data_IF_281935562269
#
_entry.id   IF_281935562269
#
_cell.length_a   1.000
_cell.length_b   1.000
_cell.length_c   1.000
_cell.angle_alpha   90.00
_cell.angle_beta   90.00
_cell.angle_gamma   90.00
#
_symmetry.space_group_name_H-M   'P 1'
#
loop_
_entity.id
_entity.type
_entity.pdbx_description
1 polymer ?
#
# COMPACT_ATOMS: atom_id res chain seq x y z
N UNK A 1 -53.66 31.80 15.03
CA UNK A 1 -53.22 32.76 13.97
C UNK A 1 -51.97 33.10 14.59
N UNK A 2 -50.56 32.72 13.54
CA UNK A 2 -50.59 31.99 12.78
C UNK A 2 -49.85 30.93 12.49
N UNK A 3 -49.70 29.96 11.63
CA UNK A 3 -48.80 29.05 11.24
C UNK A 3 -47.48 29.91 10.37
N UNK A 4 -46.35 28.78 11.09
CA UNK A 4 -45.31 29.32 10.02
C UNK A 4 -44.59 28.17 9.92
N UNK A 5 -45.00 27.25 9.11
CA UNK A 5 -44.29 26.33 8.32
C UNK A 5 -42.90 26.67 7.52
N UNK A 6 -41.67 27.01 9.17
CA UNK A 6 -40.26 26.44 8.20
C UNK A 6 -39.56 25.44 7.39
N UNK A 7 -39.63 25.59 5.78
CA UNK A 7 -39.17 24.72 4.74
C UNK A 7 -37.50 24.47 5.25
N UNK A 8 -37.65 23.08 5.68
CA UNK A 8 -36.16 22.49 4.93
C UNK A 8 -35.55 22.49 3.93
N UNK A 9 -34.35 22.86 3.43
CA UNK A 9 -34.35 23.10 2.03
C UNK A 9 -33.48 21.83 1.73
N UNK A 10 -34.18 21.57 0.76
CA UNK A 10 -34.11 20.36 -0.34
C UNK A 10 -32.17 19.85 -0.68
N UNK A 11 -31.45 18.88 -0.01
CA UNK A 11 -30.43 18.87 -0.15
C UNK A 11 -30.29 18.55 -2.20
N UNK A 12 -29.07 19.47 -2.62
CA UNK A 12 -28.71 19.69 -4.47
C UNK A 12 -28.12 17.95 -4.12
N UNK A 13 -28.87 17.13 -4.89
CA UNK A 13 -27.86 16.40 -5.70
C UNK A 13 -27.06 16.82 -6.65
N UNK A 14 -25.76 16.69 -6.62
CA UNK A 14 -25.06 17.37 -7.85
C UNK A 14 -23.69 17.63 -7.60
N UNK A 15 -23.33 17.65 -5.68
CA UNK A 15 -21.21 17.31 -5.53
C UNK A 15 -20.61 16.15 -5.88
N UNK A 16 -19.94 15.88 -6.41
CA UNK A 16 -19.54 14.65 -7.16
C UNK A 16 -18.05 15.35 -6.17
N UNK A 17 -18.05 14.30 -5.19
CA UNK A 17 -16.56 14.45 -4.23
C UNK A 17 -15.04 14.44 -4.84
N UNK A 18 -14.67 15.00 -4.98
CA UNK A 18 -13.34 15.65 -5.43
C UNK A 18 -12.26 14.41 -4.71
N UNK A 19 -12.78 13.65 -4.00
CA UNK A 19 -11.74 12.55 -3.26
C UNK A 19 -11.72 11.32 -4.18
N UNK A 20 -12.49 11.09 -5.44
CA UNK A 20 -12.82 9.89 -6.13
C UNK A 20 -11.46 10.15 -7.55
N UNK A 21 -10.97 10.83 -7.27
CA UNK A 21 -9.81 11.44 -8.48
C UNK A 21 -8.57 10.14 -8.07
N UNK A 22 -8.71 8.90 -7.61
CA UNK A 22 -7.97 8.07 -7.47
C UNK A 22 -7.17 7.80 -8.77
N UNK A 23 -5.68 7.64 -9.36
CA UNK A 23 -5.34 7.75 -10.54
C UNK A 23 -6.19 7.37 -11.54
N UNK A 24 -7.03 7.84 -12.00
CA UNK A 24 -7.57 7.38 -13.48
C UNK A 24 -8.04 5.95 -13.82
N UNK A 25 -9.03 5.26 -13.35
CA UNK A 25 -9.04 3.76 -14.03
C UNK A 25 -9.08 4.39 -15.62
N UNK A 26 -8.21 3.18 -16.26
CA UNK A 26 -7.94 3.05 -17.49
C UNK A 26 -8.72 3.48 -18.24
N UNK A 27 -9.56 4.14 -19.26
CA UNK A 27 -10.99 3.94 -19.86
C UNK A 27 -10.85 2.74 -20.58
N UNK A 28 -11.70 2.17 -20.50
CA UNK A 28 -11.95 0.91 -21.41
C UNK A 28 -11.53 -0.13 -20.79
N UNK A 29 -10.80 -0.89 -19.83
CA UNK A 29 -10.24 -1.31 -19.29
C UNK A 29 -11.27 -2.62 -18.83
N UNK A 30 -10.34 -4.11 -19.00
CA UNK A 30 -11.15 -5.41 -19.12
C UNK A 30 -10.57 -4.98 -17.86
N UNK A 31 -11.95 -5.79 -16.69
CA UNK A 31 -12.12 -6.28 -15.19
C UNK A 31 -12.75 -7.37 -14.96
N UNK A 32 -11.80 -8.45 -14.17
CA UNK A 32 -11.95 -9.75 -13.89
C UNK A 32 -12.14 -9.40 -12.20
N UNK A 33 -13.35 -10.17 -11.87
CA UNK A 33 -13.42 -10.65 -10.50
C UNK A 33 -13.42 -11.95 -10.38
N UNK A 34 -11.95 -12.54 -8.97
CA UNK A 34 -11.11 -13.31 -9.13
C UNK A 34 -12.15 -14.03 -7.95
N UNK A 35 -12.20 -15.55 -8.14
CA UNK A 35 -13.50 -15.80 -7.15
C UNK A 35 -12.29 -17.59 -6.98
N UNK A 36 -11.53 -18.15 -7.60
CA UNK A 36 -10.73 -19.11 -7.28
C UNK A 36 -9.75 -18.44 -6.19
N UNK A 37 -9.85 -19.66 -4.97
CA UNK A 37 -8.94 -19.24 -4.08
C UNK A 37 -7.68 -19.53 -3.92
N UNK A 38 -6.82 -20.32 -5.12
CA UNK A 38 -5.33 -19.89 -5.09
C UNK A 38 -5.15 -19.20 -5.84
N UNK A 39 -5.59 -18.16 -7.26
CA UNK A 39 -5.43 -17.72 -7.65
C UNK A 39 -5.89 -15.69 -6.22
N UNK A 40 -6.92 -16.03 -5.65
CA UNK A 40 -7.14 -15.03 -4.54
C UNK A 40 -5.67 -14.98 -3.98
N UNK A 41 -5.69 -15.96 -3.10
CA UNK A 41 -4.31 -15.99 -2.53
C UNK A 41 -2.98 -15.12 -3.34
N UNK A 42 -3.00 -15.92 -3.79
CA UNK A 42 -1.73 -15.33 -4.90
C UNK A 42 -1.73 -13.74 -4.86
N UNK A 43 -2.74 -13.55 -5.48
CA UNK A 43 -2.66 -11.91 -5.91
C UNK A 43 -2.78 -10.88 -4.74
N UNK A 44 -3.01 -11.20 -3.44
CA UNK A 44 -3.55 -10.28 -2.56
C UNK A 44 -2.09 -10.33 -2.29
N UNK A 45 -0.92 -10.91 -2.20
CA UNK A 45 0.02 -10.91 -1.43
C UNK A 45 1.05 -9.94 -2.36
N UNK A 46 1.84 -9.10 -1.43
CA UNK A 46 2.45 -8.21 -2.13
C UNK A 46 3.43 -8.17 -2.99
N UNK A 47 4.08 -9.31 -2.35
CA UNK A 47 5.76 -10.20 -3.42
C UNK A 47 5.56 -10.97 -4.72
N UNK A 48 3.71 -11.35 -4.46
CA UNK A 48 3.15 -11.42 -5.81
C UNK A 48 3.30 -10.67 -6.95
N UNK A 49 2.54 -8.95 -6.75
CA UNK A 49 2.25 -8.53 -7.73
C UNK A 49 3.28 -7.83 -8.45
N UNK A 50 4.97 -7.94 -8.01
CA UNK A 50 6.03 -7.67 -8.94
C UNK A 50 6.17 -8.26 -9.94
N UNK A 51 5.68 -9.46 -9.52
CA UNK A 51 5.60 -11.16 -11.15
C UNK A 51 4.67 -10.59 -11.90
N UNK A 52 3.61 -10.05 -11.64
CA UNK A 52 2.59 -10.07 -12.57
C UNK A 52 2.65 -8.65 -13.00
N UNK A 53 3.08 -7.78 -12.78
CA UNK A 53 3.24 -6.20 -13.11
C UNK A 53 3.92 -6.22 -14.86
N UNK A 54 5.29 -7.02 -15.27
CA UNK A 54 5.56 -7.06 -15.96
C UNK A 54 4.69 -7.21 -17.36
N UNK A 55 3.25 -7.91 -17.27
CA UNK A 55 2.11 -8.04 -17.81
C UNK A 55 0.77 -7.56 -17.93
N UNK A 56 0.59 -6.78 -16.69
CA UNK A 56 -0.48 -5.92 -16.66
C UNK A 56 -0.64 -4.62 -17.70
N UNK A 57 -1.71 -4.69 -18.22
CA UNK A 57 -1.63 -3.67 -18.64
C UNK A 57 -0.60 -3.92 -20.30
N UNK A 58 0.10 -4.42 -20.13
CA UNK A 58 1.20 -4.86 -21.45
C UNK A 58 1.62 -6.15 -21.94
N UNK A 59 1.73 -6.77 -23.45
CA UNK A 59 2.23 -7.91 -24.05
C UNK A 59 3.30 -7.76 -23.88
N UNK A 60 4.19 -8.74 -23.61
CA UNK A 60 5.37 -9.61 -23.20
C UNK A 60 5.92 -10.64 -23.67
N UNK A 61 6.92 -10.91 -24.30
CA UNK A 61 7.70 -11.96 -24.21
C UNK A 61 8.79 -12.87 -22.94
N UNK A 62 9.11 -13.84 -22.44
CA UNK A 62 9.99 -14.06 -21.71
C UNK A 62 11.33 -13.18 -21.34
N UNK A 63 11.41 -12.86 -23.00
CA UNK A 63 12.66 -12.40 -22.79
C UNK A 63 12.81 -10.83 -22.33
N UNK A 64 11.46 -10.39 -22.77
CA UNK A 64 11.20 -8.86 -22.42
C UNK A 64 11.22 -8.55 -20.87
N UNK A 65 10.07 -9.47 -20.49
CA UNK A 65 9.89 -9.59 -19.07
C UNK A 65 10.94 -10.22 -17.95
N UNK A 66 12.35 -10.93 -18.42
CA UNK A 66 13.63 -10.95 -17.88
C UNK A 66 14.32 -10.11 -17.87
N UNK A 67 14.20 -9.02 -18.60
CA UNK A 67 15.20 -7.84 -19.03
C UNK A 67 13.96 -6.72 -18.46
N UNK A 68 13.17 -6.38 -17.77
CA UNK A 68 12.16 -5.68 -17.04
C UNK A 68 12.70 -6.34 -15.83
N UNK A 69 12.59 -7.11 -15.33
CA UNK A 69 12.59 -7.73 -13.48
C UNK A 69 14.23 -8.29 -13.54
N UNK A 70 15.03 -8.11 -14.29
CA UNK A 70 16.28 -8.23 -13.95
C UNK A 70 16.62 -9.75 -13.83
N UNK A 71 15.79 -10.64 -14.09
CA UNK A 71 15.46 -12.14 -13.40
C UNK A 71 15.90 -13.01 -14.56
N UNK A 72 16.95 -13.95 -14.81
CA UNK A 72 16.86 -15.27 -15.55
C UNK A 72 15.64 -15.65 -16.49
N UNK A 73 15.58 -15.96 -17.87
CA UNK A 73 14.64 -16.02 -18.45
C UNK A 73 13.61 -17.16 -18.42
N UNK A 74 14.87 -18.59 -17.75
CA UNK A 74 14.59 -19.70 -16.70
C UNK A 74 12.91 -19.71 -15.72
N UNK A 75 13.46 -18.45 -14.71
CA UNK A 75 12.95 -18.24 -13.93
C UNK A 75 11.06 -17.46 -14.48
N UNK A 76 11.14 -16.18 -15.06
CA UNK A 76 10.52 -15.94 -15.50
C UNK A 76 9.50 -16.58 -16.75
N UNK A 77 10.04 -18.01 -17.50
CA UNK A 77 9.06 -18.70 -17.62
C UNK A 77 8.62 -20.08 -16.66
N UNK A 78 8.98 -20.33 -15.77
CA UNK A 78 8.26 -21.27 -14.44
C UNK A 78 7.12 -19.72 -14.17
N UNK A 79 7.23 -18.94 -13.72
CA UNK A 79 6.37 -17.96 -13.27
C UNK A 79 4.81 -17.85 -14.45
N UNK A 80 5.45 -17.50 -15.56
CA UNK A 80 4.69 -17.87 -16.51
C UNK A 80 3.62 -19.00 -16.38
N UNK A 81 4.10 -19.96 -16.50
CA UNK A 81 3.38 -21.36 -16.58
C UNK A 81 2.38 -21.59 -15.16
N UNK A 82 2.50 -20.73 -13.82
CA UNK A 82 1.91 -20.50 -12.93
C UNK A 82 1.18 -19.84 -13.15
N UNK A 83 1.33 -18.14 -13.35
CA UNK A 83 0.06 -17.50 -13.80
C UNK A 83 -0.77 -18.11 -15.17
N UNK A 84 -0.17 -18.63 -15.57
CA UNK A 84 -1.46 -19.35 -16.37
C UNK A 84 -2.30 -20.51 -15.94
N UNK A 85 -1.55 -21.70 -15.35
CA UNK A 85 -2.37 -22.52 -14.23
C UNK A 85 -3.19 -21.86 -13.32
N UNK A 86 -2.59 -20.85 -12.88
CA UNK A 86 -3.76 -19.47 -12.00
C UNK A 86 -4.91 -18.62 -12.95
N UNK A 87 -5.38 -18.67 -14.03
CA UNK A 87 -5.89 -18.26 -14.68
C UNK A 87 -5.69 -16.63 -15.16
N UNK A 88 -4.11 -16.21 -14.71
CA UNK A 88 -4.16 -14.68 -14.43
C UNK A 88 -3.17 -14.38 -15.53
N UNK A 89 -2.91 -15.22 -16.37
CA UNK A 89 -2.11 -14.86 -17.78
C UNK A 89 -2.60 -15.84 -18.74
N UNK A 90 -2.27 -14.90 -20.12
CA UNK A 90 -2.46 -16.35 -21.68
C UNK A 90 -1.65 -15.71 -22.72
N UNK A 91 -1.43 -16.61 -23.61
CA UNK A 91 -0.45 -16.45 -24.53
C UNK A 91 -1.28 -15.99 -25.46
N UNK A 92 -0.99 -14.25 -25.72
CA UNK A 92 -1.87 -13.75 -26.68
C UNK A 92 -1.31 -13.87 -28.25
N UNK A 93 -0.35 -13.69 -28.51
CA UNK A 93 0.70 -14.49 -29.89
C UNK A 93 1.67 -15.13 -30.00
N UNK A 94 1.79 -15.73 -30.67
CA UNK A 94 3.25 -16.63 -31.06
C UNK A 94 3.92 -16.18 -32.13
N UNK A 95 5.00 -15.47 -32.34
CA UNK A 95 5.97 -14.84 -33.64
C UNK A 95 6.62 -16.29 -33.95
N UNK A 96 6.74 -16.46 -35.59
CA UNK A 96 7.50 -17.50 -35.81
C UNK A 96 8.68 -16.72 -36.30
N UNK A 97 9.75 -17.44 -35.73
CA UNK A 97 11.29 -17.69 -35.71
C UNK A 97 11.89 -18.24 -35.98
N UNK A 98 13.13 -18.24 -37.30
CA UNK A 98 14.17 -19.46 -37.35
C UNK A 98 14.69 -20.34 -35.65
N UNK A 99 14.28 -21.19 -35.77
CA UNK A 99 13.84 -22.16 -34.36
C UNK A 99 12.59 -21.98 -33.75
N UNK A 100 12.91 -21.76 -32.22
CA UNK A 100 11.42 -21.78 -31.43
C UNK A 100 10.85 -20.99 -31.55
N UNK A 101 9.42 -20.66 -31.98
CA UNK A 101 8.33 -19.38 -31.83
C UNK A 101 8.65 -18.94 -30.69
N UNK A 102 8.98 -17.59 -30.55
CA UNK A 102 8.16 -16.57 -29.63
C UNK A 102 6.95 -16.29 -29.49
N UNK A 103 6.21 -16.81 -28.01
CA UNK A 103 5.43 -16.71 -27.44
C UNK A 103 5.54 -14.91 -26.52
N UNK A 104 4.15 -14.34 -26.96
CA UNK A 104 3.90 -13.21 -26.10
C UNK A 104 2.75 -13.34 -25.27
N UNK A 105 2.85 -12.80 -23.55
CA UNK A 105 2.10 -13.08 -23.15
C UNK A 105 1.57 -11.84 -22.48
N UNK A 106 0.06 -11.76 -21.96
CA UNK A 106 -0.62 -10.65 -21.49
C UNK A 106 -1.49 -11.30 -20.38
N UNK A 107 -1.77 -10.24 -19.14
CA UNK A 107 -2.95 -10.74 -17.73
C UNK A 107 -4.08 -10.86 -18.92
N UNK A 108 -4.90 -11.45 -18.07
CA UNK A 108 -6.25 -12.22 -18.99
C UNK A 108 -7.66 -10.66 -18.34
N UNK A 109 -6.91 -10.11 -17.50
CA UNK A 109 -7.69 -8.56 -17.65
C UNK A 109 -6.40 -7.73 -17.37
N UNK A 110 -6.96 -6.44 -17.19
CA UNK A 110 -6.07 -5.08 -16.73
C UNK A 110 -6.65 -4.70 -15.55
N UNK A 111 -7.77 -4.85 -14.79
CA UNK A 111 -7.71 -4.62 -13.23
C UNK A 111 -8.75 -6.18 -12.88
N UNK A 112 -7.82 -6.55 -11.76
CA UNK A 112 -8.44 -7.95 -10.82
C UNK A 112 -8.91 -7.60 -9.66
N UNK A 113 -10.41 -7.45 -9.42
CA UNK A 113 -10.98 -7.65 -8.08
C UNK A 113 -11.26 -8.80 -7.58
N UNK A 114 -10.52 -8.61 -5.93
CA UNK A 114 -10.38 -10.18 -5.38
C UNK A 114 -11.39 -10.06 -4.07
N UNK A 115 -12.69 -10.64 -4.27
CA UNK A 115 -13.55 -10.54 -3.09
C UNK A 115 -12.74 -10.96 -1.57
N UNK A 116 -13.21 -10.35 -0.71
CA UNK A 116 -12.41 -11.06 0.35
C UNK A 116 -13.04 -12.36 1.28
N UNK A 117 -13.82 -12.63 0.58
CA UNK A 117 -14.20 -14.61 0.76
C UNK A 117 -13.46 -15.68 -0.39
N UNK A 118 -13.28 -14.63 -1.07
CA UNK A 118 -12.12 -15.51 -2.08
C UNK A 118 -10.83 -15.51 -1.50
N UNK A 119 -10.34 -15.05 -0.51
CA UNK A 119 -8.96 -14.94 0.26
C UNK A 119 -8.88 -15.89 0.80
N UNK A 120 -9.49 -16.71 1.18
CA UNK A 120 -9.76 -17.38 2.95
C UNK A 120 -9.78 -17.03 3.99
N UNK A 121 -9.36 -15.63 4.24
CA UNK A 121 -8.79 -15.71 5.67
C UNK A 121 -10.07 -15.29 6.84
N UNK A 122 -9.68 -15.32 7.84
CA UNK A 122 -10.97 -15.85 8.79
C UNK A 122 -11.81 -14.44 9.45
N UNK A 123 -11.25 -13.40 8.65
CA UNK A 123 -11.64 -11.84 9.15
C UNK A 123 -10.90 -11.20 7.89
N UNK A 124 -11.72 -10.10 8.21
CA UNK A 124 -10.96 -8.66 6.87
C UNK A 124 -9.84 -8.47 7.47
N UNK A 125 -9.92 -7.95 9.17
CA UNK A 125 -8.69 -7.64 9.88
C UNK A 125 -7.49 -8.53 9.41
N UNK A 126 -7.90 -9.93 9.64
CA UNK A 126 -6.47 -11.06 9.06
C UNK A 126 -6.27 -10.80 8.02
N UNK A 127 -7.20 -10.16 7.29
CA UNK A 127 -6.75 -10.37 5.90
C UNK A 127 -5.54 -9.06 5.21
N UNK A 128 -6.07 -7.89 6.01
CA UNK A 128 -5.34 -6.50 5.63
C UNK A 128 -3.87 -7.05 6.17
N UNK A 129 -3.76 -8.10 7.76
CA UNK A 129 -2.75 -7.87 8.54
C UNK A 129 -1.84 -8.86 7.83
N UNK A 130 -2.34 -9.82 6.88
CA UNK A 130 -0.99 -10.69 6.19
C UNK A 130 -1.13 -9.73 5.03
N UNK A 131 -2.00 -9.26 4.16
CA UNK A 131 -1.31 -8.17 3.20
C UNK A 131 -0.20 -7.13 3.41
N UNK A 132 -0.63 -6.49 4.75
CA UNK A 132 0.17 -5.60 4.88
C UNK A 132 1.86 -6.00 5.45
N UNK A 133 1.54 -7.10 6.28
CA UNK A 133 2.63 -7.79 6.67
C UNK A 133 4.13 -7.83 6.49
N UNK A 134 4.14 -7.72 4.96
CA UNK A 134 5.95 -7.49 4.27
C UNK A 134 5.81 -6.05 4.52
N UNK A 135 5.17 -5.30 4.16
CA UNK A 135 5.56 -3.94 3.96
C UNK A 135 6.15 -3.40 5.48
N UNK A 136 4.89 -3.82 6.46
CA UNK A 136 5.56 -3.45 8.12
C UNK A 136 7.17 -4.58 8.33
N UNK A 137 7.07 -5.21 8.22
CA UNK A 137 8.54 -5.83 8.26
C UNK A 137 9.79 -4.87 7.46
N UNK A 138 8.91 -4.97 6.22
CA UNK A 138 10.36 -3.95 5.86
C UNK A 138 10.33 -2.72 6.17
N UNK A 139 9.26 -2.05 6.36
CA UNK A 139 9.93 -0.37 6.88
C UNK A 139 10.39 -0.87 8.18
N UNK A 140 9.98 -1.65 9.51
CA UNK A 140 10.54 -1.60 10.20
C UNK A 140 12.15 -2.42 10.45
N UNK A 141 12.50 -2.89 9.68
CA UNK A 141 13.88 -3.46 9.77
C UNK A 141 14.69 -2.66 8.73
N UNK A 142 14.29 -1.14 8.07
CA UNK A 142 15.04 -0.44 7.46
C UNK A 142 15.54 1.18 8.56
N UNK A 143 13.90 0.56 9.25
CA UNK A 143 14.21 2.08 10.33
C UNK A 143 14.76 1.85 11.61
N UNK A 144 15.17 0.49 12.00
CA UNK A 144 16.06 -0.28 12.83
C UNK A 144 17.58 0.13 11.90
N UNK A 145 17.44 -0.39 11.18
CA UNK A 145 18.74 -0.63 10.56
C UNK A 145 19.57 0.75 10.41
N UNK A 146 18.68 1.84 10.05
CA UNK A 146 18.99 3.50 9.67
C UNK A 146 19.48 3.84 11.18
N UNK A 147 18.56 3.62 12.13
CA UNK A 147 18.47 3.98 13.66
C UNK A 147 20.48 3.17 14.25
N UNK A 148 20.43 1.93 14.22
CA UNK A 148 21.79 1.18 14.75
C UNK A 148 22.81 2.04 13.88
N UNK A 149 22.48 2.50 12.96
CA UNK A 149 24.26 2.82 12.10
C UNK A 149 24.30 4.21 11.72
N UNK A 150 23.18 5.00 12.23
CA UNK A 150 23.67 6.38 12.51
C UNK A 150 23.64 6.73 14.69
N UNK A 151 23.39 5.76 15.15
CA UNK A 151 23.45 6.00 16.73
C UNK A 151 23.85 4.96 17.21
N UNK A 152 24.47 3.98 16.73
CA UNK A 152 25.16 2.61 17.42
C UNK A 152 24.34 2.18 18.40
N UNK A 153 23.91 2.49 19.99
CA UNK A 153 23.19 1.81 20.76
C UNK A 153 21.96 2.93 21.01
N UNK A 154 20.89 2.27 21.57
CA UNK A 154 19.36 2.89 21.33
C UNK A 154 18.38 2.12 22.47
N UNK A 155 17.84 3.18 23.24
CA UNK A 155 16.85 2.35 24.24
C UNK A 155 15.43 3.17 23.89
N UNK A 156 14.59 2.56 25.20
CA UNK A 156 13.96 3.30 25.26
C UNK A 156 13.06 4.13 26.60
N UNK A 157 13.03 5.33 26.25
CA UNK A 157 12.37 6.51 27.33
C UNK A 157 11.28 6.65 27.80
N UNK A 158 11.30 6.78 28.89
CA UNK A 158 9.48 6.49 29.33
C UNK A 158 9.44 7.93 30.45
N UNK A 159 8.43 8.63 29.97
CA UNK A 159 8.49 9.64 31.41
C UNK A 159 7.05 10.34 30.92
N UNK A 160 6.82 11.62 31.53
CA UNK A 160 5.73 12.44 31.16
C UNK A 160 6.13 14.01 30.71
N UNK A 161 5.44 14.38 29.78
CA UNK A 161 5.88 15.54 29.44
C UNK A 161 5.57 16.55 30.27
N UNK A 162 5.37 17.92 30.05
CA UNK A 162 5.19 19.09 30.49
C UNK A 162 3.81 19.23 30.79
N UNK A 163 2.51 18.34 30.29
CA UNK A 163 1.34 18.39 29.96
C UNK A 163 0.77 17.13 31.10
N UNK A 164 1.95 16.64 31.54
CA UNK A 164 1.81 15.49 32.19
C UNK A 164 1.34 14.13 31.83
N UNK A 165 1.54 13.81 29.72
CA UNK A 165 1.11 12.77 29.44
C UNK A 165 2.08 11.63 29.51
N UNK A 166 1.92 10.87 29.12
CA UNK A 166 2.82 9.38 29.32
C UNK A 166 3.47 9.20 27.61
N UNK A 167 4.88 9.38 27.79
CA UNK A 167 5.52 9.39 26.38
C UNK A 167 6.79 8.35 26.80
N UNK A 168 6.23 7.91 25.43
CA UNK A 168 7.03 6.66 25.07
C UNK A 168 8.28 7.09 23.80
N UNK A 169 9.36 6.85 24.09
CA UNK A 169 10.15 7.31 23.10
C UNK A 169 12.06 6.46 22.55
N UNK A 170 11.91 6.42 21.57
CA UNK A 170 13.25 5.71 21.26
C UNK A 170 14.31 6.80 21.45
N UNK A 171 15.26 7.18 22.26
CA UNK A 171 16.41 7.90 22.92
C UNK A 171 17.83 6.81 22.60
N UNK A 172 18.77 7.51 22.28
CA UNK A 172 19.71 7.51 21.75
C UNK A 172 20.63 7.26 23.40
N UNK A 173 20.61 7.85 24.30
CA UNK A 173 21.09 8.07 25.82
C UNK A 173 19.45 8.10 26.63
N UNK A 174 19.91 7.76 28.25
CA UNK A 174 18.64 8.21 29.29
C UNK A 174 18.55 9.71 29.08
N UNK A 175 19.50 10.63 28.70
CA UNK A 175 19.48 12.04 28.55
C UNK A 175 18.69 12.46 27.69
N UNK A 176 18.91 12.05 26.80
CA UNK A 176 19.13 12.50 25.10
C UNK A 176 18.11 12.04 23.69
N UNK A 177 17.46 12.61 23.44
CA UNK A 177 16.21 11.93 22.44
C UNK A 177 17.14 12.08 21.37
N UNK A 178 16.84 11.70 20.32
CA UNK A 178 17.35 11.04 18.99
C UNK A 178 16.73 12.22 18.75
N UNK A 179 17.48 13.56 17.70
CA UNK A 179 16.63 14.00 16.78
C UNK A 179 16.21 13.68 15.64
N UNK A 180 15.47 13.19 15.21
CA UNK A 180 15.21 12.62 14.13
C UNK A 180 15.10 13.41 12.78
N UNK A 181 14.80 14.92 12.93
CA UNK A 181 14.77 15.74 12.04
C UNK A 181 16.24 16.54 11.94
N UNK A 182 17.07 15.91 12.04
CA UNK A 182 18.74 16.37 11.98
C UNK A 182 19.45 16.06 10.56
N UNK A 183 19.17 17.08 9.74
CA UNK A 183 19.49 16.48 8.66
C UNK A 183 20.75 15.67 8.16
N UNK A 184 21.99 15.95 9.14
CA UNK A 184 22.80 14.59 9.15
C UNK A 184 22.39 13.32 9.71
N UNK A 185 20.86 12.98 10.17
CA UNK A 185 20.51 11.43 10.12
C UNK A 185 19.87 11.22 9.06
N UNK A 186 20.06 9.80 8.82
CA UNK A 186 19.16 8.97 7.86
C UNK A 186 17.59 9.64 8.03
N UNK A 187 17.49 9.82 6.87
CA UNK A 187 16.23 10.06 6.77
C UNK A 187 14.53 8.86 7.21
N UNK A 188 14.62 8.38 8.10
CA UNK A 188 13.82 7.02 9.08
C UNK A 188 13.06 7.63 10.03
N UNK A 189 11.47 7.65 9.74
CA UNK A 189 10.57 8.11 10.84
C UNK A 189 9.48 7.11 10.72
N UNK A 190 9.41 6.81 12.54
CA UNK A 190 8.65 5.96 12.53
C UNK A 190 7.89 6.73 14.06
N UNK A 191 6.47 6.68 14.19
CA UNK A 191 6.17 7.23 15.27
C UNK A 191 4.37 7.00 15.60
N UNK A 192 4.19 6.16 16.15
CA UNK A 192 2.92 6.06 16.91
C UNK A 192 2.33 7.37 17.65
N UNK A 193 1.14 7.78 17.38
CA UNK A 193 0.30 8.76 17.79
C UNK A 193 -0.83 8.03 18.70
N UNK A 194 -1.26 7.93 19.76
CA UNK A 194 -2.83 7.64 19.91
C UNK A 194 -3.82 8.11 20.87
N UNK A 195 -2.91 9.49 21.28
CA UNK A 195 -3.78 10.44 21.84
C UNK A 195 -3.37 11.63 20.68
N UNK A 196 -4.17 11.62 19.59
CA UNK A 196 -4.58 12.53 18.66
C UNK A 196 -6.19 12.95 19.43
N UNK A 197 -6.95 14.25 19.39
CA UNK A 197 -7.91 14.60 19.93
C UNK A 197 -8.36 15.39 18.32
N UNK A 198 -9.45 14.90 17.57
CA UNK A 198 -10.24 15.59 16.57
C UNK A 198 -11.41 15.58 16.62
N UNK A 199 -11.93 16.67 15.74
CA UNK A 199 -13.53 16.46 15.57
C UNK A 199 -13.50 16.09 14.00
N UNK A 200 -14.90 15.50 13.56
CA UNK A 200 -14.91 14.78 11.93
C UNK A 200 -14.11 15.76 11.37
N UNK A 201 -14.57 17.10 11.29
CA UNK A 201 -14.05 18.02 10.00
C UNK A 201 -12.37 18.09 10.62
N UNK A 202 -11.84 18.33 11.50
CA UNK A 202 -10.02 18.17 11.38
C UNK A 202 -9.69 16.78 11.57
N UNK A 203 -10.64 15.71 11.46
CA UNK A 203 -10.01 14.41 11.19
C UNK A 203 -10.21 14.23 9.34
N UNK A 204 -11.12 14.85 9.02
CA UNK A 204 -11.31 14.84 7.45
C UNK A 204 -10.20 16.13 6.81
N UNK A 205 -9.90 16.78 7.52
CA UNK A 205 -8.94 17.94 6.79
C UNK A 205 -7.77 17.12 7.10
N UNK A 206 -7.07 16.43 8.29
CA UNK A 206 -5.71 16.08 8.34
C UNK A 206 -5.64 14.45 7.24
N UNK A 207 -6.97 13.97 7.50
CA UNK A 207 -6.90 12.84 6.23
C UNK A 207 -6.02 13.33 4.64
N UNK A 208 -6.91 14.57 4.61
CA UNK A 208 -6.39 15.09 2.96
C UNK A 208 -5.15 15.57 3.38
N UNK A 209 -4.77 16.54 3.85
CA UNK A 209 -3.36 16.39 3.97
C UNK A 209 -2.61 15.48 3.83
N UNK A 210 -2.09 14.19 4.86
CA UNK A 210 -1.45 13.23 4.73
C UNK A 210 -1.98 12.47 3.44
N UNK A 211 -2.46 12.87 2.83
CA UNK A 211 -2.82 11.75 1.63
C UNK A 211 -2.44 13.20 0.47
N UNK A 212 -2.02 13.91 0.01
CA UNK A 212 -1.69 15.07 -0.60
C UNK A 212 -0.15 15.00 -0.27
N UNK A 213 0.07 14.86 1.03
CA UNK A 213 1.92 14.64 1.70
C UNK A 213 2.25 13.54 0.52
N UNK A 214 1.55 12.45 0.68
CA UNK A 214 2.06 11.07 0.00
C UNK A 214 1.83 10.95 -1.32
N UNK A 215 1.18 11.67 -2.12
CA UNK A 215 0.96 11.98 -3.58
C UNK A 215 1.97 12.95 -4.03
N UNK A 216 2.27 13.97 -3.23
CA UNK A 216 3.66 14.91 -3.64
C UNK A 216 4.74 14.36 -3.69
N UNK A 217 5.34 13.33 -2.99
CA UNK A 217 5.91 12.47 -2.87
C UNK A 217 6.38 10.82 -3.06
N UNK A 218 5.74 10.81 -3.92
CA UNK A 218 5.52 9.75 -4.64
C UNK A 218 5.37 10.31 -6.53
N UNK A 219 5.48 10.97 -6.53
CA UNK A 219 5.53 12.11 -7.92
C UNK A 219 7.19 12.09 -8.23
N UNK A 220 7.50 12.27 -7.07
CA UNK A 220 9.68 12.78 -7.25
C UNK A 220 10.25 11.73 -7.91
N UNK A 221 11.47 11.90 -8.20
CA UNK A 221 12.35 11.33 -8.94
C UNK A 221 13.33 11.29 -8.31
N UNK A 222 14.11 10.24 -7.38
CA UNK A 222 15.18 10.05 -6.67
C UNK A 222 15.69 8.60 -7.23
N UNK A 223 17.12 8.57 -6.45
CA UNK A 223 18.24 7.52 -6.33
C UNK A 223 17.30 6.73 -5.80
N UNK A 224 16.95 6.82 -4.48
CA UNK A 224 16.66 5.87 -3.22
C UNK A 224 15.69 5.95 -3.26
N UNK A 225 14.96 4.78 -2.74
CA UNK A 225 13.61 4.33 -2.92
C UNK A 225 13.39 3.93 -1.31
N UNK A 226 12.16 4.72 -1.02
CA UNK A 226 11.76 4.81 0.43
C UNK A 226 10.67 3.52 0.52
N UNK A 227 10.04 3.44 1.74
CA UNK A 227 8.98 2.72 2.01
C UNK A 227 8.33 3.42 3.43
N UNK A 228 6.85 4.53 3.07
CA UNK A 228 6.19 4.78 3.29
C UNK A 228 5.33 4.36 4.06
N UNK A 229 4.43 4.65 5.50
CA UNK A 229 3.41 4.13 5.83
C UNK A 229 2.49 5.24 6.59
N UNK A 230 1.16 5.36 6.71
CA UNK A 230 0.81 6.40 6.76
C UNK A 230 -0.83 5.98 7.11
N UNK A 231 -1.18 5.96 8.57
CA UNK A 231 -2.63 5.47 8.83
C UNK A 231 -3.31 6.94 9.76
N UNK A 232 -4.27 6.83 9.25
CA UNK A 232 -5.60 7.42 10.63
C UNK A 232 -6.76 6.74 10.23
N UNK A 233 -7.23 6.12 12.03
CA UNK A 233 -8.77 5.66 12.50
C UNK A 233 -8.91 5.94 13.33
N UNK A 234 -10.25 6.47 13.77
CA UNK A 234 -11.29 6.80 14.91
C UNK A 234 -10.95 5.33 15.80
N UNK A 235 -10.21 6.15 17.13
CA UNK A 235 -10.49 4.37 17.85
C UNK A 235 -11.90 4.40 18.13
N UNK A 236 -12.40 3.00 17.91
CA UNK A 236 -13.98 2.66 18.16
C UNK A 236 -13.41 2.36 19.60
N UNK A 237 -15.18 2.31 20.21
CA UNK A 237 -14.70 1.91 21.98
C UNK A 237 -14.67 0.57 21.52
N UNK A 238 -13.67 0.33 22.29
CA UNK A 238 -13.42 -1.47 22.11
C UNK A 238 -14.24 -1.78 23.73
N UNK A 239 -15.11 -2.26 23.70
CA UNK A 239 -15.54 -3.23 24.60
C UNK A 239 -14.35 -3.51 25.68
N UNK A 240 -14.37 -2.80 26.85
CA UNK A 240 -13.27 -3.33 27.79
C UNK A 240 -13.47 -4.78 27.98
N UNK A 241 -12.31 -5.54 27.40
CA UNK A 241 -12.46 -6.90 27.92
C UNK A 241 -12.10 -7.08 29.55
#
# INVERSE_FOLDING_TARGET
MEDDTSRRPARRRGETDPAADHAGEPGGSTTAVVRDPAAARWLVRPSSLHQLAPFLGSTRSVGEAAAVTGERPNTVLKRIRRLQHLGLLHCVASEPRAGRPVRRYRTTADVFFVPFEATGADSLESALAERDAYWERLLRRNVVRARIEAMGVWGTRIYRDERGRLQVQTAVSPDANATMLDPDMPAALSAWRDQVMLDHADAKDFQRELFDLVLKYQRARGAQRYVVHVGLAAVLNEARE
#
